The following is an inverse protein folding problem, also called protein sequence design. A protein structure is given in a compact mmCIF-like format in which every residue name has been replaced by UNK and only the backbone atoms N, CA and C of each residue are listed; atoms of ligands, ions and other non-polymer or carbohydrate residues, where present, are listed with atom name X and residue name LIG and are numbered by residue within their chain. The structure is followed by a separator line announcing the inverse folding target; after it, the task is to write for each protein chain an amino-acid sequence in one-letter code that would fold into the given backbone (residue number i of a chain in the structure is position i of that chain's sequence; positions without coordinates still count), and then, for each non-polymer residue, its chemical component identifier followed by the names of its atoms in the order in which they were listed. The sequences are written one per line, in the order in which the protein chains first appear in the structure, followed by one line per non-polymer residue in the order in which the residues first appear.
data_IF_709720081110
#
_entry.id   IF_709720081110
#
_cell.length_a   1.000
_cell.length_b   1.000
_cell.length_c   1.000
_cell.angle_alpha   90.00
_cell.angle_beta   90.00
_cell.angle_gamma   90.00
#
_symmetry.space_group_name_H-M   'P 1'
#
loop_
_entity.id
_entity.type
_entity.pdbx_description
1 polymer ?
#
# COMPACT_ATOMS: atom_id res chain seq x y z
N UNK A 1 19.71 -77.79 15.05
CA UNK A 1 18.02 -77.03 14.38
C UNK A 1 18.39 -75.76 14.82
N UNK A 2 19.06 -75.30 13.60
CA UNK A 2 18.69 -73.72 13.62
C UNK A 2 17.44 -73.44 12.51
N UNK A 3 16.84 -72.51 12.67
CA UNK A 3 16.27 -71.99 11.86
C UNK A 3 16.77 -70.73 11.42
N UNK A 4 16.60 -71.31 10.11
CA UNK A 4 17.20 -69.73 8.66
C UNK A 4 16.13 -68.97 8.73
N UNK A 5 15.99 -67.36 8.86
CA UNK A 5 15.40 -66.63 8.85
C UNK A 5 15.79 -66.43 7.34
N UNK A 6 14.81 -66.45 6.58
CA UNK A 6 14.57 -66.39 5.29
C UNK A 6 14.20 -64.32 5.25
N UNK A 7 15.03 -64.00 4.86
CA UNK A 7 15.17 -62.77 4.91
C UNK A 7 14.58 -62.48 3.28
N UNK A 8 13.28 -61.01 3.79
CA UNK A 8 12.58 -60.80 2.52
C UNK A 8 13.22 -60.59 1.52
N UNK A 9 13.48 -60.45 0.30
CA UNK A 9 14.12 -58.92 -0.46
C UNK A 9 13.04 -58.28 -1.34
N UNK A 10 13.08 -57.35 -0.68
CA UNK A 10 12.17 -56.30 -1.03
C UNK A 10 12.96 -55.82 -2.21
N UNK A 11 12.30 -55.66 -3.61
CA UNK A 11 12.50 -55.56 -4.98
C UNK A 11 12.44 -53.78 -5.05
N UNK A 12 13.76 -53.52 -4.60
CA UNK A 12 14.01 -51.68 -5.18
C UNK A 12 13.40 -51.81 -6.70
N UNK A 13 11.84 -51.46 -6.88
CA UNK A 13 11.75 -50.79 -8.23
C UNK A 13 12.57 -49.26 -8.17
N UNK A 14 13.58 -49.45 -9.09
CA UNK A 14 14.22 -48.03 -9.45
C UNK A 14 12.98 -47.71 -10.86
N UNK A 15 12.04 -47.43 -10.32
CA UNK A 15 11.13 -46.08 -11.29
C UNK A 15 12.36 -44.76 -11.71
N UNK A 16 12.60 -45.72 -12.99
CA UNK A 16 13.40 -44.52 -14.09
C UNK A 16 12.17 -43.12 -14.17
N UNK A 17 12.17 -42.11 -13.21
CA UNK A 17 11.44 -41.23 -13.71
C UNK A 17 12.54 -40.22 -14.85
N UNK A 18 11.44 -40.21 -15.50
CA UNK A 18 11.77 -39.81 -17.23
C UNK A 18 11.19 -37.72 -16.66
N UNK A 19 11.71 -37.37 -16.72
CA UNK A 19 10.68 -35.70 -16.67
C UNK A 19 10.23 -35.43 -17.54
N UNK A 20 8.90 -35.18 -17.76
CA UNK A 20 7.91 -34.99 -18.64
C UNK A 20 8.45 -33.65 -19.36
N UNK A 21 8.58 -33.75 -20.13
CA UNK A 21 9.27 -31.88 -21.00
C UNK A 21 8.37 -31.11 -20.16
N UNK A 22 8.90 -29.95 -20.24
CA UNK A 22 8.71 -28.85 -19.95
C UNK A 22 7.22 -28.68 -20.23
N UNK A 23 6.81 -28.76 -21.72
CA UNK A 23 5.68 -28.50 -22.78
C UNK A 23 4.43 -29.79 -22.32
N UNK A 24 5.02 -30.57 -21.98
CA UNK A 24 3.84 -31.87 -21.70
C UNK A 24 3.36 -31.68 -20.12
N UNK A 25 4.27 -30.99 -19.74
CA UNK A 25 3.68 -30.16 -18.18
C UNK A 25 2.55 -29.21 -18.46
N UNK A 26 2.91 -28.29 -19.30
CA UNK A 26 2.14 -27.35 -19.47
C UNK A 26 0.97 -27.77 -20.29
N UNK A 27 0.72 -28.59 -21.24
CA UNK A 27 -0.36 -28.73 -21.71
C UNK A 27 -1.60 -29.82 -20.71
N UNK A 28 -0.72 -30.64 -19.94
CA UNK A 28 -1.74 -31.37 -18.92
C UNK A 28 -1.79 -30.38 -18.01
N UNK A 29 -1.58 -29.26 -17.47
CA UNK A 29 -1.61 -28.76 -16.09
C UNK A 29 -1.87 -27.15 -16.48
N UNK A 30 -1.99 -26.92 -18.05
CA UNK A 30 -2.65 -25.14 -17.87
C UNK A 30 -4.16 -25.22 -18.08
N UNK A 31 -4.89 -25.97 -19.05
CA UNK A 31 -6.28 -26.31 -19.00
C UNK A 31 -7.11 -26.16 -17.76
N UNK A 32 -6.63 -27.07 -16.48
CA UNK A 32 -7.30 -26.56 -15.43
C UNK A 32 -7.05 -25.49 -14.17
N UNK A 33 -5.56 -24.74 -14.59
CA UNK A 33 -5.63 -23.99 -14.07
C UNK A 33 -6.27 -22.81 -14.24
N UNK A 34 -6.38 -22.62 -15.52
CA UNK A 34 -7.05 -21.45 -16.75
C UNK A 34 -8.46 -21.64 -16.49
N UNK A 35 -9.31 -22.62 -16.23
CA UNK A 35 -10.54 -23.20 -15.54
C UNK A 35 -10.62 -22.90 -14.31
N UNK A 36 -9.87 -22.91 -13.38
CA UNK A 36 -9.83 -22.71 -12.15
C UNK A 36 -9.95 -20.91 -11.67
N UNK A 37 -9.32 -20.23 -12.55
CA UNK A 37 -8.93 -18.23 -12.59
C UNK A 37 -9.46 -18.04 -13.03
N UNK A 38 -10.68 -18.62 -14.35
CA UNK A 38 -11.92 -18.18 -14.83
C UNK A 38 -12.60 -18.28 -13.32
N UNK A 39 -12.64 -19.77 -13.06
CA UNK A 39 -14.28 -19.44 -12.49
C UNK A 39 -14.30 -18.78 -11.03
N UNK A 40 -12.69 -17.95 -10.41
CA UNK A 40 -12.09 -17.21 -9.54
C UNK A 40 -12.76 -15.50 -10.53
N UNK A 41 -12.62 -15.44 -11.30
CA UNK A 41 -12.99 -13.98 -11.68
C UNK A 41 -12.19 -13.48 -12.69
N UNK A 42 -10.86 -14.45 -12.77
CA UNK A 42 -9.69 -13.88 -13.65
C UNK A 42 -9.81 -14.47 -15.15
N UNK A 43 -9.07 -13.14 -15.74
CA UNK A 43 -8.81 -13.35 -17.26
C UNK A 43 -8.62 -14.38 -17.89
N UNK A 44 -8.29 -14.67 -19.32
CA UNK A 44 -7.59 -15.66 -19.90
C UNK A 44 -5.55 -15.09 -19.84
N UNK A 45 -5.25 -13.75 -19.56
CA UNK A 45 -3.88 -13.53 -19.55
C UNK A 45 -4.03 -13.69 -18.04
N UNK A 46 -4.58 -13.24 -17.26
CA UNK A 46 -4.29 -13.77 -15.84
C UNK A 46 -3.60 -15.30 -15.41
N UNK A 47 -4.86 -16.44 -16.40
CA UNK A 47 -4.23 -17.53 -16.10
C UNK A 47 -3.15 -17.67 -16.15
N UNK A 48 -2.57 -17.46 -17.40
CA UNK A 48 -1.04 -17.52 -18.19
C UNK A 48 0.41 -17.06 -17.30
N UNK A 49 -0.27 -16.12 -16.64
CA UNK A 49 0.65 -14.97 -15.81
C UNK A 49 0.89 -16.26 -14.70
N UNK A 50 -0.49 -16.53 -14.16
CA UNK A 50 -0.34 -17.28 -12.75
C UNK A 50 0.24 -18.73 -13.17
N UNK A 51 -0.17 -19.23 -14.54
CA UNK A 51 0.83 -20.40 -14.68
C UNK A 51 2.31 -20.64 -14.79
N UNK A 52 2.45 -19.41 -15.45
CA UNK A 52 4.02 -19.24 -15.59
C UNK A 52 5.15 -18.87 -14.17
N UNK A 53 4.20 -18.20 -13.62
CA UNK A 53 4.71 -18.08 -12.25
C UNK A 53 4.66 -19.18 -10.71
N UNK A 54 3.99 -19.86 -11.52
CA UNK A 54 3.74 -21.14 -10.55
C UNK A 54 4.90 -22.38 -11.06
N UNK A 55 4.76 -22.33 -12.57
CA UNK A 55 5.99 -23.32 -13.31
C UNK A 55 7.38 -22.93 -12.86
N UNK A 56 7.93 -21.44 -12.92
CA UNK A 56 8.73 -20.92 -12.26
C UNK A 56 9.76 -21.36 -10.74
N UNK A 57 8.09 -21.25 -9.95
CA UNK A 57 8.46 -21.47 -8.73
C UNK A 57 8.49 -23.33 -8.29
N UNK A 58 7.84 -24.20 -9.47
CA UNK A 58 7.67 -25.67 -9.64
C UNK A 58 9.11 -25.83 -9.76
N UNK A 59 9.93 -25.19 -10.49
CA UNK A 59 11.31 -25.30 -11.06
C UNK A 59 11.92 -25.04 -9.98
N UNK A 60 12.39 -23.92 -9.62
CA UNK A 60 13.06 -23.96 -8.42
C UNK A 60 13.12 -24.51 -6.70
N UNK A 61 12.13 -25.41 -7.29
CA UNK A 61 11.76 -26.40 -5.50
C UNK A 61 13.00 -27.59 -5.80
N UNK A 62 13.71 -28.03 -5.18
CA UNK A 62 14.61 -29.04 -5.09
C UNK A 62 13.69 -30.48 -5.25
N UNK A 63 14.49 -31.36 -6.13
CA UNK A 63 13.74 -32.58 -6.40
C UNK A 63 13.43 -33.26 -5.49
N UNK A 64 14.52 -33.33 -3.94
CA UNK A 64 14.64 -33.89 -3.10
C UNK A 64 13.31 -33.20 -1.96
N UNK A 65 12.67 -32.09 -2.24
CA UNK A 65 11.55 -32.05 -1.69
C UNK A 65 10.07 -32.20 -2.54
N UNK A 66 10.50 -32.09 -3.57
CA UNK A 66 9.53 -33.10 -4.33
C UNK A 66 8.71 -33.87 -3.72
N UNK A 67 9.74 -34.89 -4.19
CA UNK A 67 9.60 -36.89 -3.33
C UNK A 67 8.69 -36.47 -1.94
N UNK A 68 9.12 -35.64 -1.63
CA UNK A 68 8.33 -35.83 0.10
C UNK A 68 6.50 -35.86 0.11
N UNK A 69 6.42 -34.63 -1.24
CA UNK A 69 4.72 -34.55 -1.93
C UNK A 69 4.57 -35.93 -2.25
N UNK A 70 2.83 -36.22 -1.74
CA UNK A 70 2.91 -37.07 -2.05
C UNK A 70 1.34 -36.57 -3.36
N UNK A 71 1.78 -36.11 -4.20
CA UNK A 71 0.59 -35.67 -5.00
C UNK A 71 1.13 -36.19 -6.26
N UNK A 72 0.86 -35.79 -7.41
CA UNK A 72 1.26 -36.03 -9.15
C UNK A 72 1.91 -34.69 -9.41
N UNK A 73 2.80 -34.38 -10.13
CA UNK A 73 3.74 -33.38 -10.75
C UNK A 73 2.36 -32.06 -11.00
N UNK A 74 1.40 -32.19 -12.06
CA UNK A 74 0.23 -31.56 -12.30
C UNK A 74 -0.64 -31.16 -10.86
N UNK A 75 -1.04 -32.53 -9.96
CA UNK A 75 -1.82 -31.76 -8.24
C UNK A 75 -1.10 -30.70 -7.96
N UNK A 76 0.22 -31.00 -7.79
CA UNK A 76 1.19 -30.02 -7.26
C UNK A 76 1.28 -28.43 -7.88
N UNK A 77 1.77 -28.72 -9.07
CA UNK A 77 1.82 -27.56 -9.86
C UNK A 77 0.45 -26.65 -9.75
N UNK A 78 -0.82 -27.01 -9.89
CA UNK A 78 -2.12 -26.65 -9.73
C UNK A 78 -2.17 -26.10 -8.17
N UNK A 79 -1.67 -26.97 -7.29
CA UNK A 79 -1.63 -26.38 -5.93
C UNK A 79 -0.91 -24.84 -5.71
N UNK A 80 -0.14 -24.99 -6.48
CA UNK A 80 0.92 -23.78 -6.46
C UNK A 80 0.10 -22.54 -7.20
N UNK A 81 0.01 -22.66 -8.63
CA UNK A 81 -1.10 -22.30 -9.59
C UNK A 81 -2.19 -21.46 -8.47
N UNK A 82 -3.45 -22.14 -7.80
CA UNK A 82 -4.08 -21.78 -6.52
C UNK A 82 -3.51 -21.08 -5.52
N UNK A 83 -2.59 -21.32 -4.91
CA UNK A 83 -1.98 -20.71 -3.99
C UNK A 83 -1.88 -19.35 -4.50
N UNK A 84 -1.15 -18.78 -5.48
CA UNK A 84 -0.27 -17.98 -6.19
C UNK A 84 -1.88 -16.69 -6.24
N UNK A 85 -2.62 -17.42 -7.41
CA UNK A 85 -3.93 -16.62 -7.12
C UNK A 85 -4.82 -16.24 -6.00
N UNK A 86 -5.19 -17.35 -4.82
CA UNK A 86 -6.04 -16.48 -4.03
C UNK A 86 -5.01 -15.57 -3.64
N UNK A 87 -3.26 -15.51 -3.45
CA UNK A 87 -3.11 -14.82 -2.75
C UNK A 87 -3.17 -13.37 -3.80
N UNK A 88 -2.90 -13.31 -4.96
CA UNK A 88 -3.02 -12.40 -5.69
C UNK A 88 -4.21 -11.73 -5.67
N UNK A 89 -5.70 -12.17 -5.92
CA UNK A 89 -7.32 -12.18 -5.46
C UNK A 89 -7.48 -11.28 -4.18
N UNK A 90 -6.48 -11.87 -2.81
CA UNK A 90 -6.83 -11.27 -1.82
C UNK A 90 -5.91 -9.78 -1.69
N UNK A 91 -4.88 -9.57 -2.70
CA UNK A 91 -4.18 -8.35 -2.59
C UNK A 91 -4.67 -7.19 -3.73
N UNK A 92 -5.40 -8.09 -4.58
CA UNK A 92 -6.34 -6.99 -5.47
C UNK A 92 -7.49 -6.71 -5.01
N UNK A 93 -7.98 -7.12 -4.62
CA UNK A 93 -9.16 -6.57 -3.80
C UNK A 93 -8.87 -6.08 -2.88
N UNK A 94 -7.33 -5.24 -2.45
CA UNK A 94 -7.07 -4.27 -1.68
C UNK A 94 -6.75 -2.84 -2.44
N UNK A 95 -6.65 -3.42 -3.95
CA UNK A 95 -5.85 -2.23 -4.79
C UNK A 95 -7.16 -1.80 -5.42
N UNK A 96 -7.17 -0.35 -5.62
CA UNK A 96 -8.41 -0.05 -6.37
C UNK A 96 -8.06 -0.12 -7.82
N UNK A 97 -8.83 -0.38 -9.17
CA UNK A 97 -8.37 -0.72 -10.37
C UNK A 97 -8.14 1.00 -10.96
N UNK A 98 -6.74 1.12 -11.72
CA UNK A 98 -6.44 2.55 -11.49
C UNK A 98 -7.90 3.57 -12.66
N UNK A 99 -8.47 3.10 -13.22
CA UNK A 99 -9.94 3.52 -13.92
C UNK A 99 -10.63 4.02 -13.30
N UNK A 100 -11.08 2.98 -12.11
CA UNK A 100 -11.40 3.38 -11.00
C UNK A 100 -10.91 4.51 -10.06
N UNK A 101 -9.73 4.16 -10.07
CA UNK A 101 -8.59 5.56 -9.62
C UNK A 101 -9.18 7.08 -9.96
N UNK A 102 -9.10 7.08 -11.24
CA UNK A 102 -9.45 8.60 -12.41
C UNK A 102 -10.68 9.17 -12.00
N UNK A 103 -11.42 8.09 -12.34
CA UNK A 103 -12.99 8.74 -11.73
C UNK A 103 -13.02 9.12 -9.90
N UNK A 104 -12.18 8.89 -9.36
CA UNK A 104 -12.33 9.07 -7.69
C UNK A 104 -11.08 10.36 -7.41
N UNK A 105 -9.72 10.75 -8.66
CA UNK A 105 -9.33 11.71 -8.93
C UNK A 105 -10.49 12.68 -9.15
N UNK A 106 -11.11 12.96 -8.60
CA UNK A 106 -11.77 14.32 -8.45
C UNK A 106 -11.11 15.19 -7.56
N UNK A 107 -10.46 16.09 -7.93
CA UNK A 107 -9.48 17.15 -6.66
C UNK A 107 -10.60 17.69 -6.22
N UNK A 108 -10.69 17.21 -4.28
CA UNK A 108 -11.52 17.77 -3.80
C UNK A 108 -12.01 19.12 -3.96
N UNK A 109 -13.26 19.52 -3.75
CA UNK A 109 -13.61 20.96 -4.03
C UNK A 109 -13.22 21.65 -3.38
N UNK A 110 -12.63 20.95 -1.83
CA UNK A 110 -11.79 21.75 -1.16
C UNK A 110 -10.28 21.85 -0.90
N UNK A 111 -9.71 21.13 -2.13
CA UNK A 111 -8.31 21.14 -2.57
C UNK A 111 -8.08 22.52 -2.94
N UNK A 112 -8.77 23.01 -3.95
CA UNK A 112 -8.51 24.91 -3.54
C UNK A 112 -9.13 25.23 -2.42
N UNK A 113 -8.33 26.28 -1.68
CA UNK A 113 -8.55 26.56 -0.33
C UNK A 113 -9.96 27.51 -0.64
N UNK A 114 -11.03 27.73 -0.26
CA UNK A 114 -12.12 28.02 -0.38
C UNK A 114 -11.73 30.06 -0.45
N UNK A 115 -12.49 31.04 -1.18
CA UNK A 115 -12.31 31.81 -1.09
C UNK A 115 -12.34 32.40 0.11
N UNK A 116 -12.60 32.28 0.79
CA UNK A 116 -12.82 32.56 2.67
C UNK A 116 -11.39 32.44 2.78
N UNK A 117 -10.58 31.20 2.45
CA UNK A 117 -9.11 30.64 2.89
C UNK A 117 -8.40 31.93 2.17
N UNK A 118 -8.55 32.53 0.91
CA UNK A 118 -7.44 33.37 0.73
C UNK A 118 -7.74 34.70 0.98
N UNK A 119 -9.14 35.07 1.37
CA UNK A 119 -9.35 35.93 2.31
C UNK A 119 -8.66 36.09 3.66
N UNK A 120 -8.69 35.23 4.21
CA UNK A 120 -8.20 34.92 5.93
C UNK A 120 -6.52 35.09 5.03
N UNK A 121 -5.65 34.53 4.14
CA UNK A 121 -4.30 34.84 3.93
C UNK A 121 -3.73 36.50 4.03
N UNK A 122 -5.07 37.06 3.04
CA UNK A 122 -4.94 38.18 3.14
C UNK A 122 -4.73 39.35 4.37
N UNK A 123 -5.42 39.35 5.04
CA UNK A 123 -5.99 39.34 6.33
C UNK A 123 -4.51 39.19 7.42
N UNK A 124 -4.13 38.16 7.21
CA UNK A 124 -2.79 37.62 7.72
C UNK A 124 -1.26 38.08 7.55
N UNK A 125 -1.29 38.73 5.88
CA UNK A 125 -0.31 39.52 5.32
C UNK A 125 -0.43 41.13 5.92
N UNK A 126 -1.85 41.65 6.36
CA UNK A 126 -1.58 43.08 6.88
C UNK A 126 -1.04 42.94 8.65
N UNK A 127 -1.12 41.44 8.95
CA UNK A 127 -0.52 41.53 10.17
C UNK A 127 1.49 41.86 10.15
N UNK A 128 1.46 41.45 8.97
CA UNK A 128 2.92 41.09 8.60
C UNK A 128 4.31 39.96 8.51
N UNK A 129 5.10 40.12 7.83
CA UNK A 129 5.58 38.38 7.53
C UNK A 129 5.85 38.25 9.03
N UNK A 130 6.91 38.75 9.37
CA UNK A 130 6.95 38.72 11.02
C UNK A 130 6.12 37.82 11.82
N UNK A 131 5.06 38.54 12.06
CA UNK A 131 3.38 37.87 12.90
C UNK A 131 3.09 36.41 11.52
N UNK A 132 3.28 36.32 10.53
CA UNK A 132 2.54 35.22 9.73
C UNK A 132 3.34 34.13 9.97
N UNK A 133 4.94 34.10 10.20
CA UNK A 133 5.88 33.46 10.53
C UNK A 133 5.47 32.57 12.06
N UNK A 134 5.75 33.92 12.57
CA UNK A 134 5.57 33.58 13.99
C UNK A 134 3.74 32.31 14.16
N UNK A 135 2.69 33.06 13.98
CA UNK A 135 1.19 32.00 13.93
C UNK A 135 1.41 30.75 13.09
N UNK A 136 1.97 31.02 12.03
CA UNK A 136 2.30 30.01 11.23
C UNK A 136 3.37 28.44 11.82
N UNK A 137 4.19 29.36 11.96
CA UNK A 137 5.22 28.15 13.76
C UNK A 137 4.24 27.47 14.23
N UNK A 138 3.37 28.51 15.20
CA UNK A 138 3.09 28.28 16.50
C UNK A 138 1.41 27.02 15.80
N UNK A 139 0.88 27.47 14.83
CA UNK A 139 -0.96 26.67 14.84
C UNK A 139 -0.91 25.95 13.80
N UNK A 140 0.25 26.04 12.66
CA UNK A 140 0.32 24.98 11.37
C UNK A 140 1.41 23.66 12.21
N UNK A 141 2.33 24.23 12.19
CA UNK A 141 4.00 23.08 12.68
C UNK A 141 3.87 23.00 13.99
N UNK A 142 2.90 23.50 14.72
CA UNK A 142 2.79 23.02 16.36
C UNK A 142 4.13 22.94 16.75
N UNK A 143 5.10 24.31 16.80
CA UNK A 143 6.06 24.24 17.43
C UNK A 143 5.86 24.75 19.09
N UNK A 144 6.82 24.12 19.75
CA UNK A 144 6.53 24.35 21.23
C UNK A 144 7.27 26.14 21.41
N UNK A 145 6.44 26.88 22.01
CA UNK A 145 7.28 28.20 21.94
C UNK A 145 8.31 28.40 22.19
N UNK A 146 9.09 27.58 23.01
CA UNK A 146 11.02 27.50 23.46
C UNK A 146 11.51 27.43 21.81
N UNK A 147 11.23 26.31 20.72
CA UNK A 147 11.54 25.93 19.73
C UNK A 147 10.93 27.25 18.81
N UNK A 148 10.54 27.40 19.21
CA UNK A 148 9.75 28.69 18.03
C UNK A 148 10.50 30.26 18.34
N UNK A 149 11.25 30.40 19.58
CA UNK A 149 11.99 31.67 20.12
C UNK A 149 12.82 31.52 19.74
N UNK A 150 13.64 30.19 19.51
CA UNK A 150 15.17 29.92 19.25
C UNK A 150 15.16 29.95 17.50
N UNK A 151 14.13 29.27 16.83
CA UNK A 151 13.68 29.44 15.30
C UNK A 151 13.53 31.01 14.42
N UNK A 152 13.17 31.63 15.46
CA UNK A 152 12.87 33.00 15.03
C UNK A 152 13.59 34.06 15.22
N UNK A 153 14.52 33.71 16.73
CA UNK A 153 15.49 35.43 17.26
C UNK A 153 14.88 35.44 18.25
N UNK A 154 13.81 35.27 18.58
CA UNK A 154 13.52 35.99 20.26
C UNK A 154 14.38 36.15 20.97
N UNK A 155 14.24 36.58 21.89
CA UNK A 155 15.53 37.11 23.16
C UNK A 155 14.77 36.36 24.16
N UNK A 156 13.61 35.58 24.57
CA UNK A 156 13.43 34.66 25.50
C UNK A 156 12.05 33.93 25.18
N UNK A 157 11.62 33.10 25.75
CA UNK A 157 10.25 32.48 25.53
C UNK A 157 9.21 33.31 25.64
N UNK A 158 9.54 34.20 26.83
CA UNK A 158 8.31 35.37 27.65
C UNK A 158 8.24 36.31 26.35
N UNK A 159 9.40 36.69 25.16
CA UNK A 159 9.47 37.99 24.11
C UNK A 159 8.24 37.13 22.90
N UNK A 160 8.33 36.12 23.27
CA UNK A 160 7.88 35.09 22.01
C UNK A 160 6.44 34.92 22.08
N UNK A 161 6.15 34.73 23.38
CA UNK A 161 4.10 34.48 24.01
C UNK A 161 4.31 36.16 23.72
N UNK A 162 4.45 37.13 24.30
CA UNK A 162 3.78 38.52 24.51
C UNK A 162 3.83 39.04 22.60
N UNK A 163 4.85 38.34 21.71
CA UNK A 163 4.71 39.14 20.82
C UNK A 163 3.60 38.11 19.77
N UNK A 164 3.56 36.79 19.76
CA UNK A 164 2.35 36.31 19.70
C UNK A 164 0.67 36.99 19.83
N UNK A 165 0.62 37.30 21.75
CA UNK A 165 -0.49 37.75 21.85
C UNK A 165 -0.62 39.41 20.76
N UNK A 166 0.26 40.07 20.41
CA UNK A 166 0.26 41.61 19.89
C UNK A 166 -0.21 41.56 18.20
N UNK A 167 0.33 39.84 18.06
CA UNK A 167 0.14 40.14 16.32
C UNK A 167 -1.16 39.28 16.56
N UNK A 168 -2.01 38.30 16.79
CA UNK A 168 -3.17 37.92 17.48
C UNK A 168 -4.25 39.12 17.68
N UNK A 169 -4.12 40.34 18.48
CA UNK A 169 -4.75 41.72 18.94
C UNK A 169 -4.69 42.51 17.65
N UNK A 170 -3.29 42.46 16.25
CA UNK A 170 -3.35 43.36 15.47
C UNK A 170 -4.55 42.55 14.69
N UNK A 171 -4.80 41.31 14.21
CA UNK A 171 -5.23 40.77 13.31
C UNK A 171 -6.76 40.92 13.90
N UNK A 172 -6.88 41.30 15.03
CA UNK A 172 -8.16 40.70 15.32
C UNK A 172 -9.04 42.39 15.09
N UNK A 173 -8.04 43.14 15.66
CA UNK A 173 -8.36 44.96 15.20
C UNK A 173 -8.44 44.93 14.10
N UNK A 174 -7.80 44.50 12.92
CA UNK A 174 -7.91 44.88 11.57
C UNK A 174 -9.48 43.66 11.26
N UNK A 175 -10.31 42.50 11.47
CA UNK A 175 -11.14 42.20 11.47
C UNK A 175 -12.04 43.12 11.53
N UNK A 176 -12.26 43.72 12.67
CA UNK A 176 -13.54 44.44 13.25
C UNK A 176 -13.44 45.66 12.89
N UNK A 177 -12.51 46.13 12.42
CA UNK A 177 -12.30 47.32 11.58
C UNK A 177 -13.23 47.46 10.07
N UNK A 178 -12.93 46.20 9.87
CA UNK A 178 -13.62 45.46 8.18
C UNK A 178 -15.21 45.26 8.59
N UNK A 179 -15.25 45.20 9.80
CA UNK A 179 -16.88 44.49 10.02
C UNK A 179 -17.13 43.44 9.89
N UNK A 180 -16.27 42.40 9.46
CA UNK A 180 -16.16 41.05 9.00
C UNK A 180 -17.08 40.32 10.47
N UNK A 181 -17.84 39.68 10.30
CA UNK A 181 -18.76 38.42 10.84
C UNK A 181 -17.56 37.16 11.27
N UNK A 182 -18.23 36.50 12.17
CA UNK A 182 -17.58 34.86 12.07
C UNK A 182 -18.22 34.12 10.99
N UNK A 183 -19.21 34.49 10.55
CA UNK A 183 -20.33 34.28 9.51
C UNK A 183 -19.89 34.38 8.29
N UNK A 184 -18.84 35.20 7.45
CA UNK A 184 -17.90 35.73 6.78
C UNK A 184 -16.81 34.36 6.34
N UNK A 185 -16.95 33.39 7.44
CA UNK A 185 -15.28 32.26 7.67
C UNK A 185 -16.16 31.19 7.85
N UNK A 186 -17.29 30.91 7.99
CA UNK A 186 -17.89 29.73 8.47
C UNK A 186 -18.48 28.98 7.03
N UNK A 187 -18.41 29.22 5.88
CA UNK A 187 -19.49 28.62 4.58
C UNK A 187 -18.53 27.84 3.64
#
# INVERSE_FOLDING_TARGET
MEAVAIKQHTIEREQTYIHPSVDELYERTFPPVAAFVRKMGGSFDDAKDIFHDALVVYMEIPEEDKKEVRATQEAYLLGIAKHLWIRKYHRDRREIALNDAESRITIPEDFYPPVQTKRLLRFLEVAGKKCMDLLRAFYYQNLSMKKLAGKLGYASVHSASVQKYKCMEKIRNTVKEKSLSYDDFTE
#
